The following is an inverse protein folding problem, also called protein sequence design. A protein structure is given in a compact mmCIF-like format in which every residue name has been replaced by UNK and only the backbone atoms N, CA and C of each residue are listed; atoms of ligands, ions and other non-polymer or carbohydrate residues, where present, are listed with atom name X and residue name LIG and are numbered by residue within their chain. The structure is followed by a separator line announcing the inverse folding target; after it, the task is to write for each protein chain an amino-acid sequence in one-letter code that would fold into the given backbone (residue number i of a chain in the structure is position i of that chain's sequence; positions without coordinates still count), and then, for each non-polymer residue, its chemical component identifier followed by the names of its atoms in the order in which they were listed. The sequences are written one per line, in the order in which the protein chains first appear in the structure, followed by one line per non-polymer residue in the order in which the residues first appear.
data_IF_640854678510
#
_entry.id   IF_640854678510
#
_cell.length_a   1.000
_cell.length_b   1.000
_cell.length_c   1.000
_cell.angle_alpha   90.00
_cell.angle_beta   90.00
_cell.angle_gamma   90.00
#
_symmetry.space_group_name_H-M   'P 1'
#
loop_
_entity.id
_entity.type
_entity.pdbx_description
1 polymer ?
#
# COMPACT_ATOMS: atom_id res chain seq x y z
N UNK A 1 -25.67 -5.25 17.12
CA UNK A 1 -25.90 -5.22 15.75
C UNK A 1 -24.07 -5.55 15.55
N UNK A 2 -23.98 -6.53 14.55
CA UNK A 2 -22.51 -6.52 13.86
C UNK A 2 -22.49 -5.49 13.03
N UNK A 3 -21.73 -4.54 12.60
CA UNK A 3 -21.09 -3.81 11.84
C UNK A 3 -20.95 -4.34 10.34
N UNK A 4 -21.62 -4.04 9.56
CA UNK A 4 -21.75 -4.94 8.48
C UNK A 4 -20.53 -3.90 7.47
N UNK A 5 -19.35 -4.37 7.39
CA UNK A 5 -18.12 -4.01 6.83
C UNK A 5 -17.62 -4.22 5.94
N UNK A 6 -18.26 -3.63 4.23
CA UNK A 6 -18.10 -3.73 2.98
C UNK A 6 -16.53 -4.29 2.72
N UNK A 7 -16.57 -5.46 2.21
CA UNK A 7 -14.88 -5.63 2.03
C UNK A 7 -14.68 -5.08 0.36
N UNK A 8 -13.49 -4.31 0.54
CA UNK A 8 -13.28 -3.19 -0.90
C UNK A 8 -12.34 -4.53 -1.64
N UNK A 9 -12.90 -4.61 -3.17
CA UNK A 9 -11.88 -5.26 -4.12
C UNK A 9 -10.60 -4.78 -3.84
N UNK A 10 -9.56 -5.70 -3.53
CA UNK A 10 -8.20 -5.93 -3.81
C UNK A 10 -7.70 -6.40 -4.84
N UNK A 11 -6.40 -5.77 -5.57
CA UNK A 11 -5.51 -6.44 -5.82
C UNK A 11 -4.15 -6.92 -5.45
N UNK A 12 -3.74 -7.26 -6.07
CA UNK A 12 -2.40 -7.81 -5.56
C UNK A 12 -0.97 -8.01 -6.01
N UNK A 13 0.10 -6.88 -6.08
CA UNK A 13 1.14 -6.81 -6.75
C UNK A 13 2.15 -7.28 -6.23
N UNK A 14 3.00 -8.75 -6.89
CA UNK A 14 4.33 -8.76 -6.38
C UNK A 14 5.43 -8.33 -6.95
N UNK A 15 6.48 -7.34 -6.63
CA UNK A 15 7.82 -7.29 -6.75
C UNK A 15 8.85 -8.10 -6.06
N UNK A 16 10.25 -7.58 -6.43
CA UNK A 16 11.47 -8.42 -6.52
C UNK A 16 11.28 -8.34 -4.45
N UNK A 17 11.31 -7.12 -4.05
CA UNK A 17 11.56 -6.21 -2.66
C UNK A 17 10.53 -7.05 -2.30
N UNK A 18 9.01 -7.43 -2.71
CA UNK A 18 7.68 -7.28 -1.63
C UNK A 18 6.90 -7.39 -2.54
N UNK A 19 5.27 -7.49 -1.51
CA UNK A 19 4.36 -7.56 -2.36
C UNK A 19 3.33 -6.42 -1.59
N UNK A 20 2.49 -5.57 -2.41
CA UNK A 20 1.89 -4.74 -2.69
C UNK A 20 0.10 -4.73 -2.91
N UNK A 21 -0.53 -4.56 -1.51
CA UNK A 21 -2.02 -4.05 -1.55
C UNK A 21 -2.61 -3.55 -2.41
N UNK A 22 -3.32 -3.04 -3.48
CA UNK A 22 -4.45 -1.78 -3.79
C UNK A 22 -5.48 -1.99 -3.80
N UNK A 23 -6.34 -1.18 -3.78
CA UNK A 23 -8.04 -0.93 -4.15
C UNK A 23 -8.11 -0.43 -5.62
N UNK A 24 -9.30 -1.37 -6.14
CA UNK A 24 -9.90 -0.67 -6.81
C UNK A 24 -10.00 0.53 -7.48
N UNK A 25 -10.08 1.75 -6.47
CA UNK A 25 -10.13 3.13 -6.34
C UNK A 25 -8.71 3.82 -6.76
N UNK A 26 -7.55 3.20 -7.04
CA UNK A 26 -6.14 3.16 -6.83
C UNK A 26 -5.43 3.51 -6.20
N UNK A 27 -6.24 2.98 -4.83
CA UNK A 27 -4.92 3.53 -3.63
C UNK A 27 -4.38 2.28 -3.30
N UNK A 28 -3.47 2.61 -2.39
CA UNK A 28 -2.37 1.39 -2.03
C UNK A 28 -3.04 1.18 -0.47
N UNK A 29 -2.52 0.18 -0.05
CA UNK A 29 -3.33 0.07 1.41
C UNK A 29 -2.32 -0.47 2.23
N UNK A 30 -1.29 -1.48 1.65
CA UNK A 30 -0.57 -2.76 2.99
C UNK A 30 1.16 -3.14 1.89
N UNK A 31 1.98 -3.02 2.40
CA UNK A 31 3.09 -3.42 1.67
C UNK A 31 3.59 -4.25 2.73
N UNK A 32 3.98 -5.60 1.87
CA UNK A 32 4.50 -6.74 2.72
C UNK A 32 6.69 -6.79 2.41
N UNK A 33 7.10 -6.81 3.28
CA UNK A 33 8.82 -6.70 2.45
C UNK A 33 9.00 -8.09 2.49
N UNK A 34 9.69 -8.61 1.57
CA UNK A 34 10.89 -9.98 1.73
C UNK A 34 11.84 -9.82 2.74
N UNK A 35 12.45 -10.68 2.75
CA UNK A 35 11.96 -11.78 3.39
C UNK A 35 11.23 -12.07 4.48
N UNK A 36 11.35 -11.50 5.30
CA UNK A 36 10.69 -11.69 6.48
C UNK A 36 8.75 -11.34 6.67
N UNK A 37 8.53 -10.72 5.86
CA UNK A 37 6.87 -10.23 5.76
C UNK A 37 6.54 -8.89 6.40
N UNK A 38 7.68 -8.18 6.60
CA UNK A 38 7.30 -7.25 7.31
C UNK A 38 6.07 -6.23 6.69
N UNK A 39 5.61 -5.89 7.41
CA UNK A 39 4.39 -4.97 6.98
C UNK A 39 4.52 -3.20 6.89
N UNK A 40 4.24 -2.73 6.25
CA UNK A 40 4.35 -1.17 6.49
C UNK A 40 2.74 -1.07 5.38
N UNK A 41 1.76 -0.10 6.40
CA UNK A 41 0.62 0.57 6.30
C UNK A 41 0.87 1.90 5.85
N UNK A 42 0.62 1.83 4.30
CA UNK A 42 0.66 3.15 3.17
C UNK A 42 -0.79 3.30 2.88
N UNK A 43 -1.81 3.50 3.92
CA UNK A 43 -2.90 4.14 3.84
C UNK A 43 -3.01 5.92 4.06
N UNK A 44 -3.58 6.29 3.18
CA UNK A 44 -3.30 7.86 2.94
C UNK A 44 -1.45 8.34 2.72
N UNK A 45 -0.73 7.24 2.59
CA UNK A 45 0.69 7.85 2.34
C UNK A 45 0.90 7.77 0.44
N UNK A 46 1.60 8.85 -0.05
CA UNK A 46 1.76 9.11 -1.36
C UNK A 46 2.44 8.36 -1.82
N UNK A 47 2.80 7.17 -2.33
CA UNK A 47 3.83 6.09 -2.72
C UNK A 47 3.63 6.07 -4.30
N UNK A 48 4.65 5.72 -4.93
CA UNK A 48 4.69 5.24 -6.11
C UNK A 48 5.66 3.99 -6.17
N UNK A 49 5.16 2.78 -6.50
CA UNK A 49 6.02 1.33 -6.45
C UNK A 49 6.45 0.96 -7.81
N UNK A 50 7.87 0.78 -7.97
CA UNK A 50 8.31 0.10 -8.89
C UNK A 50 9.00 -1.19 -8.67
N UNK A 51 9.68 -1.87 -10.05
CA UNK A 51 10.34 -2.91 -9.87
C UNK A 51 11.69 -2.64 -8.75
N UNK A 52 12.46 -1.53 -8.88
CA UNK A 52 13.35 -1.08 -8.17
C UNK A 52 13.04 -0.74 -6.91
N UNK A 53 11.90 -0.58 -6.14
CA UNK A 53 11.96 0.35 -4.77
C UNK A 53 10.68 1.02 -4.57
N UNK A 54 10.13 1.06 -3.32
CA UNK A 54 8.92 2.12 -2.75
C UNK A 54 9.77 3.51 -2.89
N UNK A 55 8.91 4.86 -3.68
CA UNK A 55 9.09 6.07 -3.35
C UNK A 55 8.34 6.53 -2.49
N UNK A 56 8.39 7.30 -1.38
CA UNK A 56 7.19 8.19 -0.46
C UNK A 56 7.49 9.61 -0.61
N UNK A 57 6.90 10.35 -0.89
CA UNK A 57 6.35 11.83 -1.01
C UNK A 57 5.85 12.01 -0.08
N UNK A 58 6.64 13.08 0.66
CA UNK A 58 6.21 13.46 1.52
C UNK A 58 5.15 15.29 1.23
N UNK A 59 3.91 15.22 1.32
CA UNK A 59 3.52 16.67 1.16
C UNK A 59 4.02 17.57 2.10
N UNK A 60 4.63 18.02 1.35
CA UNK A 60 5.33 20.01 1.98
C UNK A 60 4.36 20.11 2.69
N UNK A 61 3.24 20.10 3.31
CA UNK A 61 2.31 21.10 3.99
C UNK A 61 3.32 22.58 4.32
N UNK A 62 3.18 23.39 2.97
CA UNK A 62 3.90 24.87 3.62
C UNK A 62 3.81 25.35 5.05
N UNK A 63 4.50 25.13 5.50
CA UNK A 63 4.85 26.36 7.04
C UNK A 63 5.26 27.22 6.90
#
# INVERSE_FOLDING_TARGET
MPSLTELKPYEVFEYSWGTAVKHRNGDWEKIFLKPNGQEIDVTNLNVILRDNGIEFFADIAER
#
